data_IF_640443215923
#
_entry.id   IF_640443215923
#
_cell.length_a   1.000
_cell.length_b   1.000
_cell.length_c   1.000
_cell.angle_alpha   90.00
_cell.angle_beta   90.00
_cell.angle_gamma   90.00
#
_symmetry.space_group_name_H-M   'P 1'
#
loop_
_entity.id
_entity.type
_entity.pdbx_description
1 polymer ?
#
# COMPACT_ATOMS: atom_id res chain seq x y z
N UNK A 1 19.89 7.58 1.96
CA UNK A 1 19.01 6.53 2.40
C UNK A 1 19.62 5.37 3.45
N UNK A 2 19.08 5.10 4.53
CA UNK A 2 19.43 4.24 5.45
C UNK A 2 18.78 3.42 6.03
N UNK A 3 19.13 2.36 6.63
CA UNK A 3 18.32 1.17 7.27
C UNK A 3 17.70 1.48 8.73
N UNK A 4 16.55 1.52 9.15
CA UNK A 4 16.05 2.04 10.29
C UNK A 4 15.64 0.63 10.66
N UNK A 5 16.12 0.26 12.10
CA UNK A 5 15.12 -1.33 12.74
C UNK A 5 14.85 -0.91 13.74
N UNK A 6 13.52 -0.50 14.25
CA UNK A 6 13.28 -0.64 15.58
C UNK A 6 13.12 0.67 15.44
N UNK A 7 14.02 1.48 16.62
CA UNK A 7 14.63 2.90 16.91
C UNK A 7 15.72 3.30 16.41
N UNK A 8 16.58 2.13 15.85
CA UNK A 8 18.16 2.60 15.36
C UNK A 8 18.57 2.83 13.72
N UNK A 9 19.42 3.41 13.69
CA UNK A 9 20.30 3.85 12.12
C UNK A 9 20.91 2.33 12.08
N UNK A 10 20.53 1.34 11.00
CA UNK A 10 21.82 0.39 11.17
C UNK A 10 22.69 1.05 10.52
N UNK A 11 23.91 0.43 10.87
CA UNK A 11 25.46 0.63 10.49
C UNK A 11 26.18 1.93 11.06
N UNK A 12 25.11 2.59 12.40
CA UNK A 12 25.57 3.85 12.85
C UNK A 12 26.54 3.42 14.48
N UNK A 13 27.96 4.15 14.24
CA UNK A 13 28.01 3.83 15.93
C UNK A 13 27.86 4.57 16.61
N UNK A 14 27.70 3.95 17.91
CA UNK A 14 27.16 5.06 19.32
C UNK A 14 28.01 6.26 18.97
N UNK A 15 27.03 8.26 19.05
CA UNK A 15 27.73 8.76 18.89
C UNK A 15 28.29 9.65 17.88
N UNK A 16 28.03 8.83 17.07
CA UNK A 16 28.30 9.27 15.35
C UNK A 16 27.73 10.35 15.20
N UNK A 17 28.04 11.58 14.32
CA UNK A 17 26.90 12.68 13.95
C UNK A 17 26.93 11.87 12.42
N UNK A 18 25.67 12.27 11.77
CA UNK A 18 25.20 12.36 10.85
C UNK A 18 25.32 13.75 10.17
N UNK A 19 25.76 14.14 9.37
CA UNK A 19 25.59 15.31 8.18
C UNK A 19 25.17 15.12 7.63
N UNK A 20 24.10 16.10 7.13
CA UNK A 20 22.82 15.90 6.05
C UNK A 20 23.20 17.12 5.05
N UNK A 21 23.86 17.08 3.86
CA UNK A 21 24.52 18.08 2.62
C UNK A 21 23.15 18.21 1.92
N UNK A 22 22.71 19.42 1.82
CA UNK A 22 21.64 19.79 1.04
C UNK A 22 20.11 19.41 1.21
N UNK A 23 19.51 19.85 0.39
CA UNK A 23 17.83 19.41 0.24
C UNK A 23 17.65 17.79 -0.23
N UNK A 24 18.89 17.34 -0.78
CA UNK A 24 18.74 15.96 -1.12
C UNK A 24 20.16 15.35 -1.39
N UNK A 25 20.46 15.12 0.65
CA UNK A 25 20.28 13.12 0.41
C UNK A 25 21.46 12.46 0.42
N UNK A 26 22.63 12.65 0.39
CA UNK A 26 23.75 12.09 0.70
C UNK A 26 23.93 12.36 2.58
N UNK A 27 24.00 11.60 3.16
CA UNK A 27 24.11 10.97 4.08
C UNK A 27 25.80 10.64 4.34
N UNK A 28 26.48 11.66 4.61
CA UNK A 28 27.81 11.38 4.91
C UNK A 28 28.49 10.99 5.73
N UNK A 29 29.03 9.90 5.72
CA UNK A 29 29.54 8.99 7.64
C UNK A 29 28.78 7.49 7.59
N UNK A 30 28.12 7.63 6.57
CA UNK A 30 27.68 5.77 7.12
C UNK A 30 27.46 5.05 5.64
N UNK A 31 28.46 4.09 6.01
CA UNK A 31 29.55 3.28 5.20
C UNK A 31 27.75 2.38 4.37
N UNK A 32 27.12 2.00 5.19
CA UNK A 32 25.75 1.19 4.52
C UNK A 32 24.71 1.84 4.05
N UNK A 33 24.87 2.35 2.64
CA UNK A 33 24.02 3.55 2.16
C UNK A 33 22.93 2.02 1.71
N UNK A 34 21.39 2.25 1.49
CA UNK A 34 20.40 1.17 1.05
C UNK A 34 20.68 1.32 -0.47
N UNK A 35 21.09 -0.19 -0.63
CA UNK A 35 21.33 -0.45 -2.12
C UNK A 35 19.39 -0.03 -2.67
N UNK A 36 19.73 0.54 -3.42
CA UNK A 36 17.85 1.24 -3.99
C UNK A 36 17.28 -0.32 -4.48
N UNK A 37 18.18 -0.67 -5.66
CA UNK A 37 17.96 -1.91 -6.64
C UNK A 37 17.42 -3.35 -5.42
N UNK A 38 17.59 -3.23 -4.40
CA UNK A 38 17.93 -4.06 -3.24
C UNK A 38 16.85 -3.64 -2.17
N UNK A 39 16.06 -3.08 -2.40
CA UNK A 39 15.29 -2.44 -1.14
C UNK A 39 13.88 -3.40 -1.24
N UNK A 40 13.61 -3.74 -2.04
CA UNK A 40 12.52 -4.47 -2.23
C UNK A 40 12.40 -6.24 -1.86
N UNK A 41 13.56 -6.72 -2.27
CA UNK A 41 13.84 -8.49 -2.05
C UNK A 41 14.46 -7.70 -0.48
N UNK A 42 14.54 -6.70 -0.12
CA UNK A 42 15.77 -6.84 1.16
C UNK A 42 13.73 -6.88 2.17
N UNK A 43 12.92 -6.21 1.85
CA UNK A 43 11.52 -5.80 2.59
C UNK A 43 10.95 -7.02 2.44
N UNK A 44 11.26 -7.75 1.25
CA UNK A 44 10.10 -8.76 0.79
C UNK A 44 10.56 -9.82 1.75
N UNK A 45 11.95 -10.53 2.36
CA UNK A 45 12.68 -10.91 2.96
C UNK A 45 12.27 -11.09 4.38
N UNK A 46 12.25 -9.56 4.75
CA UNK A 46 12.17 -9.25 6.73
C UNK A 46 10.49 -9.50 6.51
N UNK A 47 9.33 -9.91 5.63
CA UNK A 47 7.94 -9.49 5.93
C UNK A 47 7.94 -11.07 6.08
N UNK A 48 8.70 -11.80 5.21
CA UNK A 48 8.64 -12.97 5.21
C UNK A 48 9.38 -13.95 6.82
N UNK A 49 10.27 -13.31 6.90
CA UNK A 49 10.99 -13.97 8.39
C UNK A 49 9.58 -13.66 9.63
N UNK A 50 9.59 -12.27 9.64
CA UNK A 50 7.95 -11.55 10.39
C UNK A 50 7.14 -12.80 10.53
N UNK A 51 6.55 -13.24 9.56
CA UNK A 51 5.25 -14.33 9.24
C UNK A 51 5.82 -15.24 9.98
N UNK A 52 7.24 -15.98 9.31
CA UNK A 52 7.84 -17.24 10.25
C UNK A 52 7.76 -16.89 11.68
N UNK A 53 8.65 -16.33 11.96
CA UNK A 53 8.45 -15.65 13.47
C UNK A 53 7.13 -15.26 14.11
N UNK A 54 5.80 -15.36 13.66
CA UNK A 54 5.04 -15.08 14.37
C UNK A 54 3.24 -15.86 14.35
N UNK A 55 3.93 -16.91 12.71
CA UNK A 55 3.31 -17.87 12.69
C UNK A 55 2.23 -19.07 13.37
N UNK A 56 2.57 -18.64 15.06
CA UNK A 56 2.23 -19.58 16.14
C UNK A 56 1.10 -18.20 16.89
N UNK A 57 0.71 -16.66 16.53
CA UNK A 57 -0.01 -16.53 17.00
C UNK A 57 -0.62 -14.90 16.11
N UNK A 58 -1.78 -14.70 16.70
CA UNK A 58 -2.38 -13.41 15.90
C UNK A 58 -1.16 -12.08 15.70
N UNK A 59 -1.11 -11.77 14.19
CA UNK A 59 -0.33 -10.64 13.70
C UNK A 59 -1.02 -9.84 13.08
N UNK A 60 -0.17 -8.19 12.76
CA UNK A 60 -0.88 -7.28 12.27
C UNK A 60 0.91 -7.01 11.39
N UNK A 61 0.18 -7.19 10.23
CA UNK A 61 1.57 -6.64 9.15
C UNK A 61 1.38 -6.04 8.29
N UNK A 62 2.18 -4.80 8.48
CA UNK A 62 1.53 -3.47 7.74
C UNK A 62 3.28 -3.67 6.65
N UNK A 63 2.80 -3.78 5.57
CA UNK A 63 3.89 -3.47 4.88
C UNK A 63 3.68 -2.80 3.58
N UNK A 64 4.37 -1.18 3.64
CA UNK A 64 4.41 -0.07 3.22
C UNK A 64 5.71 -0.49 1.66
N UNK A 65 5.19 -1.09 0.87
CA UNK A 65 6.05 -1.40 -0.26
C UNK A 65 6.87 0.23 -0.70
N UNK A 66 8.50 -0.09 -1.18
CA UNK A 66 8.97 1.34 -2.00
C UNK A 66 8.36 0.98 -3.61
N UNK A 67 8.35 0.08 -4.00
CA UNK A 67 8.19 0.24 -5.64
C UNK A 67 6.32 0.74 -5.36
N UNK A 68 6.09 1.43 -6.42
CA UNK A 68 6.78 1.78 -7.65
C UNK A 68 6.57 3.37 -7.28
N UNK A 69 7.01 3.48 -6.72
CA UNK A 69 7.73 5.22 -5.83
C UNK A 69 8.82 5.67 -6.51
N UNK A 70 9.24 6.74 -7.59
CA UNK A 70 10.76 6.85 -7.83
C UNK A 70 11.54 7.00 -6.43
N UNK A 71 12.69 6.83 -6.80
CA UNK A 71 13.75 6.48 -7.85
C UNK A 71 13.05 5.09 -8.42
N UNK A 72 12.86 5.06 -9.95
CA UNK A 72 12.25 3.35 -10.38
C UNK A 72 13.75 3.21 -10.91
N UNK A 73 14.08 2.14 -9.73
CA UNK A 73 15.24 1.56 -9.77
C UNK A 73 15.03 -0.32 -9.49
N UNK A 74 14.03 -0.68 -10.46
CA UNK A 74 14.02 -2.32 -10.12
C UNK A 74 14.93 -3.16 -9.85
N UNK A 75 15.19 -4.25 -9.30
CA UNK A 75 16.09 -4.89 -9.35
C UNK A 75 16.02 -6.04 -10.60
N UNK A 76 17.90 -5.95 -10.31
CA UNK A 76 18.67 -6.59 -11.55
C UNK A 76 17.55 -7.76 -12.42
N UNK A 77 17.19 -8.20 -11.65
CA UNK A 77 16.54 -9.86 -12.37
C UNK A 77 14.95 -9.64 -12.75
N UNK A 78 14.48 -7.73 -12.79
CA UNK A 78 13.33 -7.55 -13.25
C UNK A 78 13.66 -6.70 -14.24
N UNK A 79 14.80 -6.10 -14.19
CA UNK A 79 14.66 -5.05 -15.55
C UNK A 79 15.14 -5.30 -16.99
N UNK A 80 13.99 -4.47 -17.82
CA UNK A 80 14.02 -4.94 -18.68
C UNK A 80 12.94 -5.94 -19.29
N UNK A 81 11.99 -6.39 -18.54
CA UNK A 81 11.29 -7.77 -18.08
C UNK A 81 10.26 -7.08 -18.82
N UNK A 82 9.30 -5.94 -18.71
CA UNK A 82 8.49 -5.20 -19.34
C UNK A 82 8.42 -4.40 -20.82
N UNK A 83 7.64 -4.09 -21.44
CA UNK A 83 7.58 -3.40 -22.27
C UNK A 83 7.64 -1.97 -22.06
N UNK A 84 7.37 -1.41 -20.46
CA UNK A 84 7.10 -0.39 -20.27
C UNK A 84 8.42 0.24 -19.49
N UNK A 85 9.60 0.14 -19.41
CA UNK A 85 10.79 0.08 -19.02
C UNK A 85 10.52 0.40 -18.03
N UNK A 86 11.32 0.93 -16.88
CA UNK A 86 11.87 0.81 -15.58
C UNK A 86 10.37 0.33 -14.52
N UNK A 87 9.22 1.31 -15.38
CA UNK A 87 8.23 1.39 -14.47
C UNK A 87 7.11 0.38 -14.55
N UNK A 88 7.09 -0.84 -15.45
CA UNK A 88 6.89 -1.79 -15.82
C UNK A 88 7.33 -2.43 -14.96
N UNK A 89 8.70 -3.01 -15.12
CA UNK A 89 9.84 -3.49 -13.78
C UNK A 89 9.35 -3.06 -12.92
N UNK A 90 8.87 -2.20 -12.14
CA UNK A 90 9.48 -2.04 -10.87
C UNK A 90 7.46 -2.79 -10.64
N UNK A 91 6.69 -2.32 -10.94
CA UNK A 91 5.56 -2.91 -11.15
C UNK A 91 5.59 -4.69 -11.20
N UNK A 92 6.00 -4.94 -12.10
CA UNK A 92 6.34 -6.73 -12.14
C UNK A 92 7.08 -7.56 -10.86
N UNK A 93 7.75 -6.26 -10.22
CA UNK A 93 8.34 -6.25 -8.83
C UNK A 93 7.81 -6.95 -8.03
N UNK A 94 6.63 -5.49 -8.17
CA UNK A 94 5.74 -5.50 -6.66
C UNK A 94 4.80 -6.63 -6.62
N UNK A 95 4.65 -6.79 -7.91
CA UNK A 95 3.23 -8.27 -7.83
C UNK A 95 4.33 -9.69 -7.39
N UNK A 96 5.78 -9.41 -7.85
CA UNK A 96 6.05 -10.43 -7.09
C UNK A 96 6.41 -10.54 -5.54
N UNK A 97 6.61 -9.18 -4.77
CA UNK A 97 6.48 -9.04 -3.48
C UNK A 97 5.20 -9.99 -2.90
N UNK A 98 3.94 -9.55 -3.53
CA UNK A 98 2.44 -10.39 -3.08
C UNK A 98 2.39 -11.54 -3.19
N UNK A 99 3.40 -12.00 -3.99
CA UNK A 99 3.55 -13.42 -4.36
C UNK A 99 4.37 -14.19 -3.05
N UNK A 100 5.32 -13.55 -2.91
CA UNK A 100 6.22 -13.67 -1.81
C UNK A 100 5.75 -13.98 -0.47
N UNK A 101 4.92 -12.96 -0.17
CA UNK A 101 3.94 -12.97 1.12
C UNK A 101 2.84 -13.99 0.87
N UNK A 102 2.13 -14.20 -0.05
CA UNK A 102 1.14 -15.45 -0.17
C UNK A 102 1.55 -16.83 0.07
N UNK A 103 2.92 -16.82 -0.74
CA UNK A 103 3.70 -18.26 -0.67
C UNK A 103 4.00 -18.58 0.75
N UNK A 104 4.61 -17.41 1.46
CA UNK A 104 4.82 -17.89 3.07
C UNK A 104 3.56 -18.08 4.03
N UNK A 105 2.05 -17.39 3.93
CA UNK A 105 1.09 -17.76 3.97
C UNK A 105 0.56 -18.86 3.97
N UNK A 106 0.84 -19.25 2.55
CA UNK A 106 0.52 -20.74 2.16
C UNK A 106 1.50 -21.99 2.92
N UNK A 107 2.97 -21.44 2.68
CA UNK A 107 3.83 -22.45 3.68
C UNK A 107 3.57 -22.77 4.95
N UNK A 108 2.95 -22.11 5.95
CA UNK A 108 1.99 -22.03 6.94
C UNK A 108 0.76 -22.16 7.71
N UNK A 109 0.08 -22.49 6.31
CA UNK A 109 -1.10 -22.58 6.11
C UNK A 109 -2.08 -21.89 7.14
N UNK A 110 -1.66 -20.51 6.30
CA UNK A 110 -2.33 -19.33 7.62
C UNK A 110 -3.44 -18.77 6.16
N UNK A 111 -3.70 -18.61 5.03
CA UNK A 111 -4.20 -18.37 4.59
C UNK A 111 -5.72 -18.31 4.72
N UNK A 112 -6.47 -19.58 5.31
CA UNK A 112 -7.92 -18.94 5.44
C UNK A 112 -7.66 -18.27 7.14
N UNK A 113 -6.92 -18.13 7.87
CA UNK A 113 -7.10 -17.24 9.01
C UNK A 113 -6.16 -15.88 8.93
N UNK A 114 -6.24 -15.68 7.88
CA UNK A 114 -5.27 -13.98 7.38
C UNK A 114 -6.11 -13.35 6.24
N UNK A 115 -6.74 -12.30 6.80
CA UNK A 115 -7.16 -11.47 5.81
C UNK A 115 -6.06 -10.77 5.08
N UNK A 116 -5.88 -10.51 3.62
CA UNK A 116 -4.81 -9.62 3.16
C UNK A 116 -5.36 -8.38 2.47
N UNK A 117 -4.79 -7.37 2.53
CA UNK A 117 -5.10 -6.31 1.33
C UNK A 117 -3.84 -5.97 0.90
N UNK A 118 -4.41 -5.07 -0.42
CA UNK A 118 -3.51 -4.90 -1.53
C UNK A 118 -4.22 -3.82 -1.92
N UNK A 119 -3.66 -2.55 -1.69
CA UNK A 119 -3.96 -1.23 -2.20
C UNK A 119 -2.49 -0.43 -2.28
N UNK A 120 -2.77 0.98 -2.76
CA UNK A 120 -1.79 2.35 -2.88
C UNK A 120 -2.20 3.16 -1.90
N UNK A 121 -1.58 4.61 -1.71
CA UNK A 121 -1.61 5.45 -1.15
C UNK A 121 -2.33 6.55 -1.89
N UNK A 122 -1.91 6.21 -3.26
CA UNK A 122 -2.23 7.01 -3.95
C UNK A 122 -2.21 6.87 -5.12
N UNK A 123 -3.11 7.83 -6.58
CA UNK A 123 -2.92 7.06 -8.01
C UNK A 123 -1.64 7.58 -8.41
N UNK A 124 -1.68 6.68 -10.04
CA UNK A 124 -0.33 7.12 -10.65
C UNK A 124 0.06 7.96 -10.80
N UNK A 125 1.34 8.74 -11.14
CA UNK A 125 1.75 9.72 -12.38
C UNK A 125 1.86 9.10 -13.19
N UNK A 126 1.04 9.82 -13.96
CA UNK A 126 0.86 9.00 -15.62
C UNK A 126 1.84 9.37 -16.64
N UNK A 127 2.88 10.61 -16.17
CA UNK A 127 3.77 10.37 -16.72
C UNK A 127 4.92 9.09 -17.09
N UNK A 128 4.66 8.42 -16.56
CA UNK A 128 6.10 6.99 -16.22
C UNK A 128 5.33 5.99 -17.18
N UNK A 129 4.25 6.18 -17.45
CA UNK A 129 3.27 5.12 -18.62
C UNK A 129 3.02 5.93 -19.92
N UNK A 130 2.89 7.14 -19.79
CA UNK A 130 2.86 7.79 -21.15
C UNK A 130 3.59 7.26 -22.30
N UNK A 131 4.91 7.10 -21.56
CA UNK A 131 6.08 7.39 -22.80
C UNK A 131 5.89 6.06 -23.51
N UNK A 132 5.02 5.13 -23.16
CA UNK A 132 4.96 3.29 -23.65
C UNK A 132 3.71 3.68 -24.27
N UNK A 133 2.76 4.43 -24.59
CA UNK A 133 1.59 4.51 -24.69
C UNK A 133 0.64 3.79 -23.37
N UNK A 134 0.74 3.96 -22.64
CA UNK A 134 0.32 3.16 -21.34
C UNK A 134 -0.51 4.05 -20.22
N UNK A 135 -2.04 4.02 -20.08
CA UNK A 135 -2.59 5.07 -18.97
C UNK A 135 -2.63 4.46 -17.44
N UNK A 136 -1.62 4.98 -16.61
CA UNK A 136 -1.76 4.23 -15.86
C UNK A 136 -2.80 4.19 -14.61
N UNK A 137 -3.99 5.57 -14.38
CA UNK A 137 -4.66 5.30 -14.33
C UNK A 137 -6.46 5.17 -15.12
N UNK A 138 -5.89 4.53 -16.28
CA UNK A 138 -7.05 3.86 -17.00
C UNK A 138 -8.02 5.26 -17.61
N UNK A 139 -9.10 5.34 -17.33
CA UNK A 139 -10.12 6.22 -17.99
C UNK A 139 -10.23 7.67 -16.89
N UNK A 140 -9.58 7.77 -16.00
CA UNK A 140 -9.66 8.51 -14.51
C UNK A 140 -8.91 9.60 -14.70
N UNK A 141 -9.75 10.97 -14.63
CA UNK A 141 -9.28 11.80 -14.83
C UNK A 141 -8.00 12.27 -13.53
N UNK A 142 -6.97 12.68 -14.08
CA UNK A 142 -6.24 13.43 -13.27
C UNK A 142 -5.10 12.57 -12.73
N UNK A 143 -3.98 12.85 -11.74
CA UNK A 143 -3.15 11.70 -11.30
C UNK A 143 -2.87 12.15 -9.63
N UNK A 144 -1.81 11.28 -9.55
CA UNK A 144 -1.29 11.67 -7.95
C UNK A 144 -1.49 13.22 -7.44
N UNK A 145 -1.56 13.87 -6.57
CA UNK A 145 -1.83 14.88 -5.82
C UNK A 145 -2.65 15.85 -6.67
N UNK A 146 -3.63 15.13 -7.09
CA UNK A 146 -5.04 16.10 -8.00
C UNK A 146 -6.37 15.55 -7.01
N UNK A 147 -7.49 16.46 -7.36
CA UNK A 147 -8.02 16.30 -6.39
C UNK A 147 -9.48 15.11 -7.40
N UNK A 148 -8.87 14.71 -8.83
CA UNK A 148 -9.69 14.17 -9.33
C UNK A 148 -9.69 12.24 -9.23
N UNK A 149 -10.28 11.95 -9.85
CA UNK A 149 -10.44 10.12 -9.68
C UNK A 149 -8.87 9.58 -9.53
N UNK A 150 -8.31 9.82 -10.52
CA UNK A 150 -7.07 9.89 -11.02
C UNK A 150 -6.01 9.67 -10.09
N UNK A 151 -6.32 10.84 -9.38
CA UNK A 151 -5.14 11.22 -7.98
C UNK A 151 -5.26 10.39 -6.75
N UNK A 152 -6.61 9.34 -6.36
CA UNK A 152 -7.06 8.76 -5.30
C UNK A 152 -7.92 7.37 -5.12
N UNK A 153 -8.60 7.27 -6.21
CA UNK A 153 -8.94 6.40 -6.36
C UNK A 153 -8.16 4.95 -7.12
N UNK A 154 -7.67 3.96 -5.79
CA UNK A 154 -6.58 3.08 -6.16
C UNK A 154 -7.16 1.72 -6.37
N UNK A 155 -6.29 1.12 -7.10
CA UNK A 155 -6.93 0.01 -6.38
C UNK A 155 -6.97 -0.91 -5.21
N UNK A 156 -7.97 -1.52 -4.81
CA UNK A 156 -8.34 -2.28 -3.42
C UNK A 156 -8.53 -3.74 -3.92
N UNK A 157 -7.90 -4.59 -3.30
CA UNK A 157 -7.72 -5.92 -3.44
C UNK A 157 -8.00 -6.80 -1.99
N UNK A 158 -9.10 -7.00 -1.39
CA UNK A 158 -9.15 -7.70 -0.23
C UNK A 158 -9.05 -9.52 -0.42
N UNK A 159 -8.30 -10.48 -0.11
CA UNK A 159 -8.21 -11.66 -0.17
C UNK A 159 -8.20 -12.27 1.51
N UNK A 160 -9.40 -12.88 1.64
CA UNK A 160 -9.51 -14.23 3.16
C UNK A 160 -10.07 -15.54 2.68
N UNK A 161 -9.58 -15.94 1.86
CA UNK A 161 -9.89 -17.71 1.86
C UNK A 161 -11.22 -18.23 2.58
N UNK A 162 -12.03 -18.53 1.86
CA UNK A 162 -13.28 -18.83 2.92
C UNK A 162 -14.17 -18.15 3.16
N UNK A 163 -13.90 -16.67 3.84
CA UNK A 163 -14.84 -15.87 3.89
C UNK A 163 -14.97 -14.60 2.96
N UNK A 164 -13.83 -14.22 2.07
CA UNK A 164 -14.48 -13.82 0.78
C UNK A 164 -14.60 -14.22 -0.32
N UNK A 165 -15.97 -13.65 -0.57
CA UNK A 165 -16.28 -14.50 -2.05
C UNK A 165 -15.29 -14.31 -3.21
N UNK A 166 -14.74 -15.46 -4.29
CA UNK A 166 -14.01 -15.32 -5.19
C UNK A 166 -14.78 -14.92 -6.34
N UNK A 167 -13.94 -13.91 -6.78
CA UNK A 167 -14.38 -12.83 -8.02
C UNK A 167 -15.48 -12.13 -8.00
N UNK A 168 -15.52 -11.34 -6.39
CA UNK A 168 -16.77 -10.58 -5.77
C UNK A 168 -16.28 -9.40 -6.23
N UNK A 169 -16.82 -8.55 -6.37
CA UNK A 169 -16.54 -7.01 -6.82
C UNK A 169 -17.80 -5.73 -5.99
N UNK A 170 -17.28 -5.12 -4.95
CA UNK A 170 -17.97 -3.99 -4.32
C UNK A 170 -18.13 -2.64 -5.45
N UNK A 171 -19.27 -2.00 -5.17
CA UNK A 171 -18.96 -0.72 -5.78
C UNK A 171 -19.34 0.30 -4.62
N UNK A 172 -19.39 0.37 -3.47
CA UNK A 172 -19.26 1.15 -2.10
C UNK A 172 -18.14 2.22 -2.57
N UNK A 173 -18.38 3.10 -1.58
CA UNK A 173 -17.37 3.96 -1.50
C UNK A 173 -16.68 4.06 0.35
N UNK A 174 -15.08 3.52 -0.74
CA UNK A 174 -14.41 3.24 1.09
C UNK A 174 -13.30 4.03 1.06
N UNK A 175 -12.07 4.07 2.24
CA UNK A 175 -11.50 4.71 2.09
C UNK A 175 -10.09 3.92 2.68
N UNK A 176 -9.19 4.47 2.87
CA UNK A 176 -7.93 3.82 3.55
C UNK A 176 -8.05 4.05 5.23
N UNK A 177 -8.27 5.26 5.04
CA UNK A 177 -9.13 5.52 6.87
C UNK A 177 -9.84 4.31 7.64
N UNK A 178 -10.51 3.24 6.51
CA UNK A 178 -11.40 2.70 7.05
C UNK A 178 -10.54 1.07 7.65
N UNK A 179 -9.40 1.27 7.32
CA UNK A 179 -8.72 -0.32 7.91
C UNK A 179 -8.28 -0.27 9.47
N UNK A 180 -8.47 0.70 10.45
CA UNK A 180 -8.13 0.77 11.49
C UNK A 180 -9.75 -0.36 12.19
N UNK A 181 -10.74 0.41 11.63
CA UNK A 181 -12.00 -0.78 12.19
C UNK A 181 -12.13 -1.63 11.12
N UNK A 182 -11.90 -2.22 10.44
CA UNK A 182 -11.89 -3.22 9.27
C UNK A 182 -10.96 -3.97 10.16
N UNK A 183 -9.29 -3.61 10.43
CA UNK A 183 -8.46 -4.51 11.21
C UNK A 183 -9.05 -4.93 12.80
N UNK A 184 -9.46 -3.94 12.98
CA UNK A 184 -10.25 -4.50 15.10
C UNK A 184 -11.53 -5.63 15.00
N UNK A 185 -12.29 -5.26 13.91
CA UNK A 185 -13.59 -6.24 13.47
C UNK A 185 -12.58 -7.73 12.69
N UNK A 186 -11.74 -8.07 11.74
CA UNK A 186 -11.51 -8.73 11.52
C UNK A 186 -10.61 -9.85 12.93
N UNK A 187 -10.06 -9.30 13.57
CA UNK A 187 -9.08 -8.96 15.08
C UNK A 187 -10.62 -9.55 16.32
N UNK A 188 -11.68 -9.44 15.74
CA UNK A 188 -12.69 -9.74 16.93
C UNK A 188 -12.14 -9.01 18.09
N UNK A 189 -11.66 -7.74 18.05
CA UNK A 189 -11.46 -6.24 18.43
C UNK A 189 -12.04 -5.41 18.86
N UNK A 190 -13.02 -4.73 20.06
CA UNK A 190 -13.87 -3.46 19.82
C UNK A 190 -12.80 -2.50 19.71
N UNK A 191 -13.51 -1.62 18.58
CA UNK A 191 -12.65 -0.64 18.67
C UNK A 191 -13.77 0.77 19.56
N UNK A 192 -13.00 1.30 20.44
CA UNK A 192 -13.61 2.38 21.19
C UNK A 192 -13.90 3.60 20.29
N UNK A 193 -15.37 4.28 20.50
CA UNK A 193 -15.97 4.95 19.82
C UNK A 193 -15.46 6.63 19.36
N UNK A 194 -14.41 7.07 20.44
CA UNK A 194 -13.59 8.03 19.81
C UNK A 194 -12.44 7.52 19.24
N UNK A 195 -11.85 6.44 19.06
CA UNK A 195 -11.27 5.97 18.53
C UNK A 195 -11.12 6.07 16.78
N UNK A 196 -10.50 7.07 15.71
CA UNK A 196 -10.92 6.71 14.40
C UNK A 196 -12.09 7.00 14.02
N UNK A 197 -12.84 7.82 14.55
CA UNK A 197 -14.69 7.95 14.88
C UNK A 197 -15.01 8.45 12.55
N UNK A 198 -14.34 8.38 11.79
CA UNK A 198 -14.22 8.24 10.53
C UNK A 198 -13.65 7.05 9.97
N UNK A 199 -13.61 5.81 10.46
CA UNK A 199 -13.44 5.11 10.41
C UNK A 199 -14.44 3.85 10.03
N UNK A 200 -14.90 2.78 9.00
CA UNK A 200 -16.20 2.55 8.84
C UNK A 200 -15.27 0.92 8.86
N UNK A 201 -16.22 0.09 9.32
CA UNK A 201 -15.98 -1.46 9.48
C UNK A 201 -16.07 -1.69 7.58
N UNK A 202 -15.44 -2.19 6.66
CA UNK A 202 -15.80 -2.74 5.58
C UNK A 202 -15.79 -4.67 5.85
N UNK A 203 -15.61 -5.17 6.76
CA UNK A 203 -15.48 -6.83 7.11
C UNK A 203 -17.08 -7.19 6.45
N UNK A 204 -18.22 -6.55 6.55
CA UNK A 204 -19.44 -7.07 6.49
C UNK A 204 -19.40 -7.22 4.51
N UNK A 205 -19.14 -5.68 4.35
CA UNK A 205 -18.99 -5.76 2.60
C UNK A 205 -18.36 -6.82 1.72
N UNK A 206 -16.80 -6.93 2.16
CA UNK A 206 -15.82 -7.29 1.74
C UNK A 206 -16.03 -9.20 1.30
N UNK A 207 -16.72 -9.53 2.79
CA UNK A 207 -17.68 -10.97 2.92
C UNK A 207 -19.40 -11.11 2.10
N UNK A 208 -19.48 -10.26 1.61
CA UNK A 208 -20.66 -10.02 0.34
C UNK A 208 -21.89 -10.27 1.77
N UNK A 209 -21.55 -9.24 2.88
CA UNK A 209 -23.09 -9.26 3.48
C UNK A 209 -23.56 -7.93 2.94
N UNK A 210 -25.20 -8.14 2.56
CA UNK A 210 -25.49 -7.31 2.00
C UNK A 210 -25.56 -5.51 2.87
N UNK A 211 -25.71 -4.91 3.18
CA UNK A 211 -25.77 -3.90 3.92
C UNK A 211 -27.20 -3.02 3.76
N UNK A 212 -28.08 -2.02 4.89
CA UNK A 212 -29.28 -1.80 4.55
C UNK A 212 -29.04 -0.27 3.95
N UNK A 213 -27.70 0.32 4.49
CA UNK A 213 -27.23 1.34 4.29
C UNK A 213 -26.09 1.39 3.52
N UNK A 214 -25.04 2.49 3.09
CA UNK A 214 -24.37 2.30 2.58
C UNK A 214 -22.83 1.99 3.16
N UNK A 215 -21.90 1.46 3.66
CA UNK A 215 -20.72 1.35 4.20
C UNK A 215 -20.02 3.13 4.77
N UNK A 216 -20.04 4.04 3.40
CA UNK A 216 -19.97 5.11 3.53
C UNK A 216 -21.22 6.27 2.81
N UNK A 217 -21.55 7.15 3.93
CA UNK A 217 -22.48 7.85 3.06
C UNK A 217 -21.69 9.36 2.00
N UNK A 218 -20.53 9.71 2.63
CA UNK A 218 -19.77 10.66 1.52
C UNK A 218 -17.70 10.33 1.91
N UNK A 219 -17.13 10.50 0.74
CA UNK A 219 -16.23 11.04 1.57
C UNK A 219 -15.41 11.80 1.02
N UNK A 220 -14.44 12.77 1.65
CA UNK A 220 -13.59 14.10 1.27
C UNK A 220 -12.26 13.89 0.95
N UNK A 221 -12.06 14.12 -0.13
CA UNK A 221 -10.35 14.36 -0.68
C UNK A 221 -10.13 15.85 -0.62
N UNK A 222 -8.89 15.75 -0.13
CA UNK A 222 -7.70 17.59 -0.85
C UNK A 222 -6.64 17.32 -1.56
N UNK A 223 -6.74 18.23 -2.38
CA UNK A 223 -6.07 18.22 -3.32
C UNK A 223 -4.53 19.22 -2.90
N UNK A 224 -3.20 18.32 -3.13
CA UNK A 224 -1.75 18.74 -2.69
C UNK A 224 -1.43 20.18 -2.92
N UNK A 225 -2.40 20.20 -3.97
CA UNK A 225 -1.65 21.62 -4.55
C UNK A 225 -2.24 22.81 -4.92
N UNK A 226 -3.57 22.33 -4.85
CA UNK A 226 -4.65 23.41 -4.75
C UNK A 226 -5.83 23.88 -4.05
N UNK A 227 -5.42 23.04 -2.41
CA UNK A 227 -5.95 23.15 -1.49
C UNK A 227 -7.23 22.61 -1.90
N UNK A 228 -7.65 22.82 -3.07
CA UNK A 228 -9.40 22.37 -3.12
C UNK A 228 -9.88 21.12 -2.64
N UNK A 229 -11.07 21.44 -2.16
CA UNK A 229 -11.58 19.93 -1.78
C UNK A 229 -12.55 19.69 -2.18
N UNK A 230 -13.09 18.07 -2.50
CA UNK A 230 -13.98 17.22 -2.89
C UNK A 230 -14.69 16.85 -2.27
N UNK A 231 -16.10 16.58 -2.17
CA UNK A 231 -16.88 15.12 -1.26
C UNK A 231 -17.35 14.51 -2.87
N UNK A 232 -16.95 13.29 -2.59
CA UNK A 232 -17.90 12.43 -3.24
C UNK A 232 -18.91 11.97 -2.17
N UNK A 233 -20.60 11.48 -2.98
CA UNK A 233 -21.75 10.84 -2.19
C UNK A 233 -22.31 10.45 -3.72
N UNK A 234 -22.65 8.88 -3.46
CA UNK A 234 -23.34 8.20 -4.56
C UNK A 234 -22.02 8.28 -5.90
N UNK A 235 -22.49 8.68 -6.84
CA UNK A 235 -22.25 8.82 -7.85
C UNK A 235 -22.32 10.32 -8.15
N UNK A 236 -21.62 11.31 -7.58
CA UNK A 236 -21.61 12.65 -7.78
C UNK A 236 -20.35 13.15 -6.71
N UNK A 237 -20.35 13.50 -7.27
CA UNK A 237 -18.92 14.74 -7.01
C UNK A 237 -18.51 15.87 -7.02
N UNK A 238 -18.60 16.92 -6.34
CA UNK A 238 -18.21 18.13 -6.17
C UNK A 238 -16.86 18.47 -5.80
N UNK A 239 -16.57 19.27 -6.63
CA UNK A 239 -15.02 19.89 -6.50
C UNK A 239 -14.97 21.17 -6.38
#
# INVERSE_FOLDING_TARGET
YVWVENDKIMGRAPGEVIEIEGNQKELKGIEHKRETTQITATLAQRAGQFIDQNKDRPFFLYYPACTVHTPLEPGAQWKGKSKMGDYGDSVQEFDWQVGRILSKLSQHNLHQDTLLIVTSDNGALTRFGREYGHSSNGPLRGEKASIYEGGHRVPFIARWLGKIPVASESREIVSLVDFIATACAAAGVELPAHVAPDSHNLLPEMMGVRQAVPVREATVCVSKFSAHLSIQQGPWKMI
#
